data_IF_162057627799
#
_entry.id   IF_162057627799
#
_cell.length_a   1.000
_cell.length_b   1.000
_cell.length_c   1.000
_cell.angle_alpha   90.00
_cell.angle_beta   90.00
_cell.angle_gamma   90.00
#
_symmetry.space_group_name_H-M   'P 1'
#
loop_
_entity.id
_entity.type
_entity.pdbx_description
1 polymer ?
#
# COMPACT_ATOMS: atom_id res chain seq x y z
N UNK A 1 10.34 -3.32 -6.60
CA UNK A 1 9.05 -4.31 -6.93
C UNK A 1 8.41 -4.50 -5.80
N UNK A 2 8.71 -4.37 -4.37
CA UNK A 2 7.33 -4.91 -3.81
C UNK A 2 6.67 -3.55 -2.98
N UNK A 3 7.49 -2.46 -3.36
CA UNK A 3 6.24 -0.94 -3.75
C UNK A 3 5.33 -0.64 -4.52
N UNK A 4 5.64 -1.01 -5.90
CA UNK A 4 4.77 -1.14 -6.83
C UNK A 4 3.72 -2.15 -6.84
N UNK A 5 3.97 -3.41 -5.87
CA UNK A 5 3.09 -4.43 -5.90
C UNK A 5 2.17 -4.32 -4.81
N UNK A 6 2.23 -3.61 -3.86
CA UNK A 6 1.43 -3.12 -2.98
C UNK A 6 0.78 -1.76 -3.51
N UNK A 7 0.74 -1.12 -3.93
CA UNK A 7 0.25 -0.13 -4.52
C UNK A 7 -1.08 -0.71 -5.69
N UNK A 8 -0.35 -1.66 -6.33
CA UNK A 8 -1.24 -2.01 -7.31
C UNK A 8 -1.92 -3.00 -6.81
N UNK A 9 -2.11 -3.96 -5.61
CA UNK A 9 -2.72 -4.74 -5.16
C UNK A 9 -3.59 -4.55 -3.67
N UNK A 10 -3.67 -2.89 -3.49
CA UNK A 10 -4.03 -2.13 -2.60
C UNK A 10 -4.99 -1.28 -3.04
N UNK A 11 -4.92 -1.19 -4.04
CA UNK A 11 -6.12 -0.31 -5.17
C UNK A 11 -7.15 -0.71 -5.30
N UNK A 12 -8.50 -0.08 -4.79
CA UNK A 12 -10.08 -0.19 -5.17
C UNK A 12 -10.50 -1.16 -6.12
N UNK A 13 -9.79 -1.14 -6.75
CA UNK A 13 -9.84 -1.59 -8.26
C UNK A 13 -9.67 -3.60 -8.09
N UNK A 14 -8.51 -3.72 -7.06
CA UNK A 14 -8.49 -5.39 -6.64
C UNK A 14 -8.87 -5.90 -5.99
N UNK A 15 -9.05 -6.95 -6.04
CA UNK A 15 -9.84 -7.98 -5.52
C UNK A 15 -9.84 -7.72 -3.76
N UNK A 16 -10.62 -8.04 -3.09
CA UNK A 16 -10.79 -7.97 -1.80
C UNK A 16 -10.13 -8.71 -0.96
N UNK A 17 -9.81 -9.57 -0.84
CA UNK A 17 -9.10 -10.66 -0.40
C UNK A 17 -7.33 -10.28 -0.45
N UNK A 18 -7.14 -9.99 -1.58
CA UNK A 18 -5.87 -8.93 -1.80
C UNK A 18 -5.59 -7.98 -1.28
N UNK A 19 -6.44 -7.20 -1.50
CA UNK A 19 -6.79 -5.85 -0.87
C UNK A 19 -6.13 -5.85 0.77
N UNK A 20 -6.63 -6.77 1.52
CA UNK A 20 -6.83 -6.93 2.77
C UNK A 20 -5.15 -7.75 3.49
N UNK A 21 -4.98 -8.74 2.58
CA UNK A 21 -3.42 -9.45 2.47
C UNK A 21 -2.37 -7.78 2.46
N UNK A 22 -2.43 -7.32 1.53
CA UNK A 22 -1.24 -6.28 1.21
C UNK A 22 -1.35 -5.41 1.70
N UNK A 23 -2.79 -4.90 2.18
CA UNK A 23 -2.98 -4.15 3.48
C UNK A 23 -1.36 -4.54 5.01
N UNK A 24 -2.07 -5.64 5.31
CA UNK A 24 -1.07 -6.34 6.48
C UNK A 24 0.40 -6.26 5.83
N UNK A 25 1.01 -6.63 5.01
CA UNK A 25 2.12 -6.55 4.75
C UNK A 25 2.87 -5.03 4.59
N UNK A 26 2.09 -3.92 4.00
CA UNK A 26 2.28 -3.24 3.91
C UNK A 26 2.53 -2.44 5.05
N UNK A 27 1.87 -2.07 6.42
CA UNK A 27 1.84 -2.11 7.50
C UNK A 27 2.97 -2.64 8.51
N UNK A 28 3.68 -4.02 7.95
CA UNK A 28 4.37 -4.78 8.34
C UNK A 28 6.10 -4.46 7.97
N UNK A 29 6.00 -4.11 6.60
CA UNK A 29 6.83 -3.14 5.79
C UNK A 29 7.53 -1.63 6.44
N UNK A 30 6.29 -1.33 6.66
CA UNK A 30 6.61 -0.10 6.59
C UNK A 30 6.88 0.50 8.17
N UNK A 31 6.88 -0.47 9.16
CA UNK A 31 7.00 -0.92 10.77
C UNK A 31 8.43 -0.92 10.50
N UNK A 32 9.05 -2.01 9.51
CA UNK A 32 10.32 -2.77 9.58
C UNK A 32 11.14 -1.17 9.01
N UNK A 33 11.05 -0.91 7.86
CA UNK A 33 11.65 0.15 6.81
C UNK A 33 10.76 1.61 6.91
N UNK A 34 10.88 2.08 8.15
CA UNK A 34 9.98 3.83 7.98
C UNK A 34 10.32 4.21 6.48
N UNK A 35 11.73 4.32 6.86
CA UNK A 35 12.46 5.22 5.13
C UNK A 35 11.90 4.85 3.87
N UNK A 36 11.95 3.93 3.72
CA UNK A 36 11.42 3.34 2.71
C UNK A 36 9.99 3.78 2.31
N UNK A 37 9.18 3.46 3.10
CA UNK A 37 7.55 3.70 2.88
C UNK A 37 7.23 5.49 3.02
N UNK A 38 8.68 5.75 3.39
CA UNK A 38 8.30 7.45 4.12
C UNK A 38 7.26 8.57 3.14
N UNK A 39 7.36 8.41 1.54
CA UNK A 39 6.84 8.65 0.84
C UNK A 39 4.99 8.72 0.09
N UNK A 40 4.72 7.53 1.15
CA UNK A 40 3.61 6.87 1.02
C UNK A 40 2.11 7.40 2.20
N UNK A 41 1.15 7.28 1.07
CA UNK A 41 0.00 7.48 1.89
C UNK A 41 -1.11 6.94 2.03
N UNK A 42 -1.33 6.25 3.24
CA UNK A 42 -2.62 5.26 3.33
C UNK A 42 -4.33 6.19 3.28
N UNK A 43 -4.81 5.66 2.55
CA UNK A 43 -6.09 5.66 2.90
C UNK A 43 -6.97 5.04 3.36
N UNK A 44 -8.29 5.14 3.74
CA UNK A 44 -9.49 4.04 4.08
C UNK A 44 -10.33 3.98 2.73
N UNK A 45 -10.72 2.95 2.20
CA UNK A 45 -11.72 2.88 1.22
C UNK A 45 -12.02 1.39 1.20
N UNK A 46 -13.87 1.37 1.81
CA UNK A 46 -14.63 0.45 2.05
C UNK A 46 -13.75 -0.77 3.21
N UNK A 47 -13.17 0.07 4.27
CA UNK A 47 -12.94 -0.10 5.37
C UNK A 47 -11.53 -1.28 5.12
N UNK A 48 -10.62 -0.84 3.90
CA UNK A 48 -9.47 -1.46 3.83
C UNK A 48 -8.42 -0.50 3.11
N UNK A 49 -7.02 -0.63 3.50
CA UNK A 49 -6.12 0.15 3.07
C UNK A 49 -6.05 0.28 1.91
N UNK A 50 -5.57 1.73 1.51
CA UNK A 50 -5.10 1.83 -0.18
C UNK A 50 -4.53 2.73 0.01
N UNK A 51 -3.16 2.22 -0.49
CA UNK A 51 -1.80 2.42 0.01
C UNK A 51 -1.17 3.39 -1.74
N UNK A 52 -0.98 4.36 -1.36
CA UNK A 52 0.24 5.26 -3.18
C UNK A 52 0.86 6.46 -2.41
N UNK A 53 1.67 6.14 -3.22
CA UNK A 53 3.27 7.16 -3.25
C UNK A 53 2.81 8.32 -3.85
N UNK A 54 2.58 9.34 -2.83
CA UNK A 54 3.06 10.68 -3.40
C UNK A 54 3.62 11.34 -4.10
N UNK A 55 5.06 10.81 -4.61
CA UNK A 55 5.64 11.25 -5.20
C UNK A 55 5.92 9.82 -6.36
N UNK A 56 5.51 10.11 -7.43
CA UNK A 56 5.32 9.52 -8.68
C UNK A 56 6.61 9.74 -9.52
N UNK A 57 7.70 8.78 -9.85
CA UNK A 57 8.74 8.71 -10.86
C UNK A 57 7.96 8.85 -12.07
N UNK A 58 7.60 10.22 -12.32
CA UNK A 58 7.40 10.50 -13.85
C UNK A 58 8.61 11.50 -14.22
#
# INVERSE_FOLDING_TARGET
>A
ALRHVIEMRTDPHAEEEIRFLFGKVYHLVKKRYPNLFADYEEMEVDGLPWVKTTRSKV
#
